data_IF_198511475138
#
_entry.id   IF_198511475138
#
_cell.length_a   1.000
_cell.length_b   1.000
_cell.length_c   1.000
_cell.angle_alpha   90.00
_cell.angle_beta   90.00
_cell.angle_gamma   90.00
#
_symmetry.space_group_name_H-M   'P 1'
#
loop_
_entity.id
_entity.type
_entity.pdbx_description
1 polymer ?
#
# COMPACT_ATOMS: atom_id res chain seq x y z
N UNK A 1 19.57 4.22 13.43
CA UNK A 1 18.92 3.59 12.79
C UNK A 1 20.22 1.86 12.85
N UNK A 2 19.29 1.03 13.62
CA UNK A 2 19.95 -0.12 13.49
C UNK A 2 20.36 -0.70 12.33
N UNK A 3 21.68 -0.64 11.96
CA UNK A 3 21.67 -1.18 10.71
C UNK A 3 21.81 -1.98 10.17
N UNK A 4 20.82 -3.32 10.74
CA UNK A 4 20.60 -4.28 10.32
C UNK A 4 19.45 -4.40 9.15
N UNK A 5 18.33 -3.56 10.30
CA UNK A 5 16.92 -3.16 9.32
C UNK A 5 16.87 -2.40 8.44
N UNK A 6 17.62 -1.68 8.37
CA UNK A 6 17.90 -0.33 7.26
C UNK A 6 18.72 -1.06 6.28
N UNK A 7 19.83 -2.03 6.06
CA UNK A 7 20.16 -2.79 5.15
C UNK A 7 19.46 -3.69 4.80
N UNK A 8 18.51 -4.43 5.34
CA UNK A 8 17.25 -5.54 4.90
C UNK A 8 16.20 -5.07 4.16
N UNK A 9 15.91 -3.38 4.89
CA UNK A 9 15.11 -2.99 4.05
C UNK A 9 15.53 -2.06 2.37
N UNK A 10 16.66 -2.11 2.32
CA UNK A 10 17.46 -1.34 1.21
C UNK A 10 17.82 -2.28 0.33
N UNK A 11 18.10 -3.47 0.72
CA UNK A 11 18.01 -5.01 -0.13
C UNK A 11 16.26 -5.35 -0.79
N UNK A 12 15.55 -5.01 0.32
CA UNK A 12 13.89 -5.45 -0.10
C UNK A 12 13.48 -4.17 -1.52
N UNK A 13 14.05 -2.94 -1.20
CA UNK A 13 13.75 -2.18 -2.14
C UNK A 13 14.41 -1.99 -3.88
N UNK A 14 15.28 -3.04 -3.75
CA UNK A 14 15.89 -2.96 -4.65
C UNK A 14 15.68 -4.28 -5.86
N UNK A 15 14.42 -5.02 -5.30
CA UNK A 15 13.68 -5.95 -6.00
C UNK A 15 13.65 -5.58 -7.36
N UNK A 16 14.33 -6.48 -8.42
CA UNK A 16 14.11 -6.19 -9.59
C UNK A 16 12.41 -5.72 -10.31
N UNK A 17 12.58 -4.78 -11.08
CA UNK A 17 11.24 -4.55 -11.37
C UNK A 17 11.49 -4.53 -13.18
N UNK A 18 10.51 -5.02 -13.82
CA UNK A 18 10.54 -4.98 -15.17
C UNK A 18 10.83 -3.74 -15.74
N UNK A 19 11.35 -3.48 -16.75
CA UNK A 19 12.10 -2.58 -17.42
C UNK A 19 10.80 -1.65 -17.79
N UNK A 20 10.14 -2.13 -18.33
CA UNK A 20 8.68 -0.93 -18.59
C UNK A 20 7.74 -0.45 -17.88
N UNK A 21 7.90 -0.91 -16.23
CA UNK A 21 7.17 -0.73 -14.99
C UNK A 21 8.02 0.74 -14.60
N UNK A 22 9.61 0.43 -14.43
CA UNK A 22 10.70 1.13 -14.05
C UNK A 22 10.79 3.07 -14.80
N UNK A 23 10.17 2.22 -16.55
CA UNK A 23 9.67 3.50 -17.80
C UNK A 23 8.82 4.30 -17.36
N UNK A 24 7.76 3.31 -16.75
CA UNK A 24 6.67 4.44 -16.31
C UNK A 24 6.75 5.05 -15.78
N UNK A 25 7.48 4.07 -14.27
CA UNK A 25 7.25 4.87 -12.97
C UNK A 25 7.95 6.66 -13.27
N UNK A 26 9.50 6.56 -13.85
CA UNK A 26 10.45 7.20 -13.93
C UNK A 26 9.33 8.20 -14.91
N UNK A 27 8.35 8.21 -16.22
CA UNK A 27 8.04 9.10 -16.66
C UNK A 27 6.47 10.05 -16.01
N UNK A 28 5.54 9.02 -15.17
CA UNK A 28 5.27 9.29 -14.25
C UNK A 28 5.66 10.63 -12.71
N UNK A 29 6.77 9.99 -12.31
CA UNK A 29 7.42 10.54 -11.18
C UNK A 29 7.94 11.92 -11.66
N UNK A 30 8.46 12.50 -13.13
CA UNK A 30 9.32 13.54 -13.36
C UNK A 30 8.12 14.57 -13.97
N UNK A 31 6.93 13.44 -14.44
CA UNK A 31 5.57 14.60 -14.53
C UNK A 31 5.19 15.12 -13.39
N UNK A 32 5.30 14.48 -12.25
CA UNK A 32 4.89 14.88 -11.13
C UNK A 32 5.84 15.99 -9.96
N UNK A 33 6.71 15.85 -10.81
CA UNK A 33 8.10 16.74 -9.85
C UNK A 33 8.26 15.86 -8.53
N UNK A 34 7.92 14.09 -8.64
CA UNK A 34 8.26 13.73 -7.26
C UNK A 34 9.78 13.40 -7.20
N UNK A 35 10.01 13.06 -5.87
CA UNK A 35 11.79 12.31 -5.46
C UNK A 35 11.96 11.57 -5.55
N UNK A 36 10.45 10.81 -5.44
CA UNK A 36 10.80 8.70 -5.63
C UNK A 36 9.49 8.67 -6.34
N UNK A 37 9.30 6.91 -6.64
CA UNK A 37 8.46 6.37 -7.25
C UNK A 37 8.93 5.32 -6.35
N UNK A 38 7.61 4.78 -5.51
CA UNK A 38 7.96 3.06 -5.09
C UNK A 38 7.04 2.44 -5.99
N UNK A 39 7.04 0.96 -6.18
CA UNK A 39 6.16 0.37 -6.66
C UNK A 39 5.79 -0.87 -6.06
N UNK A 40 4.50 -1.54 -5.58
CA UNK A 40 4.13 -2.13 -5.01
C UNK A 40 2.50 -3.10 -5.28
N UNK A 41 2.21 -4.37 -4.58
CA UNK A 41 1.38 -5.17 -5.17
C UNK A 41 1.42 -6.11 -5.70
N UNK A 42 0.52 -7.05 -6.13
CA UNK A 42 0.97 -8.46 -6.77
C UNK A 42 1.57 -8.60 -8.09
N UNK A 43 1.31 -7.32 -9.00
CA UNK A 43 2.74 -7.75 -10.27
C UNK A 43 4.04 -7.22 -9.95
N UNK A 44 4.48 -6.88 -8.96
CA UNK A 44 5.59 -6.62 -8.08
C UNK A 44 6.27 -8.49 -8.37
N UNK A 45 5.67 -9.18 -7.61
CA UNK A 45 5.97 -10.07 -7.45
C UNK A 45 6.36 -11.04 -8.88
N UNK A 46 4.48 -10.71 -9.02
CA UNK A 46 4.18 -11.78 -10.88
C UNK A 46 5.55 -11.45 -11.95
N UNK A 47 5.85 -9.90 -12.11
CA UNK A 47 6.25 -9.48 -13.10
C UNK A 47 5.63 -9.44 -14.43
N UNK A 48 4.13 -9.59 -14.61
CA UNK A 48 3.13 -9.48 -14.92
C UNK A 48 3.08 -7.62 -15.11
N UNK A 49 3.23 -7.59 -16.49
CA UNK A 49 2.53 -6.29 -17.14
C UNK A 49 0.98 -5.94 -17.25
N UNK A 50 0.47 -7.27 -17.07
CA UNK A 50 -1.29 -7.39 -17.84
C UNK A 50 -1.55 -7.15 -15.97
N UNK A 51 -2.84 -5.77 -16.07
CA UNK A 51 -3.48 -5.66 -14.33
C UNK A 51 -3.21 -3.93 -14.69
N UNK A 52 -2.84 -3.82 -13.63
CA UNK A 52 -2.97 -2.09 -13.31
C UNK A 52 -1.44 -2.08 -11.70
N UNK A 53 -0.56 -1.30 -12.28
CA UNK A 53 0.56 -1.13 -11.81
C UNK A 53 -0.03 -0.22 -10.77
N UNK A 54 0.17 -0.58 -9.17
CA UNK A 54 0.37 0.21 -8.64
C UNK A 54 1.54 1.49 -7.60
N UNK A 55 1.39 2.58 -8.00
CA UNK A 55 2.83 3.63 -7.47
C UNK A 55 2.46 4.50 -6.59
N UNK A 56 3.74 4.55 -5.67
CA UNK A 56 3.59 5.71 -4.65
C UNK A 56 4.37 6.99 -4.92
N UNK A 57 4.11 7.67 -5.78
CA UNK A 57 5.21 8.74 -5.92
C UNK A 57 5.40 9.63 -4.54
N UNK A 58 6.41 9.86 -4.23
CA UNK A 58 6.47 10.47 -3.04
C UNK A 58 7.09 12.52 -3.41
N UNK A 59 6.62 13.18 -3.14
CA UNK A 59 6.47 14.78 -4.00
C UNK A 59 7.78 15.49 -2.68
N UNK A 60 8.44 16.18 -3.25
CA UNK A 60 9.27 17.22 -2.01
C UNK A 60 8.21 18.09 -1.47
N UNK A 61 8.50 19.11 -0.86
CA UNK A 61 7.98 20.17 -0.22
C UNK A 61 6.68 19.59 0.86
N UNK A 62 5.77 20.20 1.08
CA UNK A 62 4.08 20.61 2.06
C UNK A 62 2.99 19.67 1.34
N UNK A 63 2.51 19.09 2.00
CA UNK A 63 1.03 18.34 2.16
C UNK A 63 0.17 19.64 1.26
N UNK A 64 0.09 19.71 0.65
CA UNK A 64 -1.11 20.73 0.07
C UNK A 64 -2.50 19.81 0.46
N UNK A 65 -3.04 19.02 -0.13
CA UNK A 65 -4.22 18.25 -0.02
C UNK A 65 -4.23 17.64 1.31
N UNK A 66 -5.45 17.91 2.11
CA UNK A 66 -5.92 17.58 3.70
C UNK A 66 -6.30 16.08 3.90
N UNK A 67 -6.78 15.15 2.48
CA UNK A 67 -7.12 14.05 2.49
C UNK A 67 -5.81 13.70 1.62
N UNK A 68 -5.35 12.65 1.90
CA UNK A 68 -4.01 12.24 0.60
C UNK A 68 -4.30 10.18 1.14
N UNK A 69 -3.58 10.02 0.22
CA UNK A 69 -3.19 10.67 -0.99
C UNK A 69 -3.75 10.76 -2.25
N UNK A 70 -3.34 11.48 -3.39
CA UNK A 70 -4.04 11.84 -4.14
C UNK A 70 -4.15 10.45 -4.94
N UNK A 71 -5.22 9.99 -5.80
CA UNK A 71 -5.06 8.98 -6.86
C UNK A 71 -5.38 9.41 -8.33
N UNK A 72 -4.76 8.76 -9.03
CA UNK A 72 -5.09 9.10 -10.54
C UNK A 72 -4.60 7.81 -11.21
N UNK A 73 -5.82 7.52 -12.20
CA UNK A 73 -5.67 6.59 -13.39
C UNK A 73 -4.76 6.60 -14.82
N UNK A 74 -3.70 5.85 -14.94
CA UNK A 74 -2.82 6.51 -16.38
C UNK A 74 -2.69 5.59 -16.89
N UNK A 75 -2.85 5.35 -18.32
CA UNK A 75 -2.60 4.34 -19.33
C UNK A 75 -1.00 5.20 -20.37
N UNK A 76 -0.60 4.14 -20.63
CA UNK A 76 0.83 4.50 -21.97
C UNK A 76 0.96 3.04 -22.63
N UNK A 77 1.14 3.47 -24.14
CA UNK A 77 1.03 2.72 -24.88
C UNK A 77 3.17 2.55 -24.76
N UNK A 78 3.38 1.40 -24.61
CA UNK A 78 5.04 0.95 -24.77
C UNK A 78 5.02 0.14 -24.89
N UNK A 79 6.14 0.13 -26.08
CA UNK A 79 6.27 -1.20 -27.28
C UNK A 79 5.16 -1.57 -27.71
N UNK A 80 4.16 -1.04 -28.10
CA UNK A 80 2.66 -2.13 -28.58
C UNK A 80 2.07 -2.95 -27.69
N UNK A 81 2.40 -2.35 -26.51
CA UNK A 81 1.38 -2.92 -25.28
C UNK A 81 0.56 -1.20 -24.67
N UNK A 82 -0.22 -1.26 -24.04
CA UNK A 82 -0.50 -0.97 -23.25
C UNK A 82 -0.25 -1.41 -21.58
N UNK A 83 0.21 -0.05 -21.14
CA UNK A 83 0.31 -0.16 -19.83
C UNK A 83 -0.64 0.77 -18.70
N UNK A 84 -0.77 0.08 -18.02
CA UNK A 84 -1.74 0.57 -16.49
C UNK A 84 -1.11 1.06 -15.33
N UNK A 85 -1.43 2.40 -14.81
CA UNK A 85 -1.05 2.60 -13.80
C UNK A 85 -1.89 3.32 -12.73
N UNK A 86 -1.96 2.83 -11.44
CA UNK A 86 -2.55 4.02 -10.42
C UNK A 86 -1.70 4.18 -9.76
N UNK A 87 -2.04 5.62 -9.61
CA UNK A 87 -0.41 6.44 -8.93
C UNK A 87 -1.06 7.49 -7.74
N UNK A 88 -0.50 6.66 -6.57
CA UNK A 88 -0.86 7.51 -5.37
C UNK A 88 -0.07 8.77 -5.25
N UNK A 89 -0.01 9.69 -5.11
CA UNK A 89 0.86 11.20 -4.78
C UNK A 89 0.79 11.57 -3.31
N UNK A 90 1.93 11.90 -2.53
CA UNK A 90 1.83 12.58 -1.17
C UNK A 90 3.49 13.48 -1.47
N UNK A 91 3.02 14.03 -0.08
CA UNK A 91 3.97 14.66 0.44
C UNK A 91 5.04 13.85 0.75
N UNK A 92 6.65 13.63 0.75
CA UNK A 92 7.17 13.00 1.38
C UNK A 92 7.33 13.15 3.06
N UNK A 93 7.09 14.31 3.52
CA UNK A 93 7.27 14.89 5.09
C UNK A 93 6.02 14.00 5.73
N UNK A 94 4.65 14.01 4.79
CA UNK A 94 3.73 13.37 5.04
C UNK A 94 3.61 11.89 5.20
N UNK A 95 4.50 11.02 4.33
CA UNK A 95 4.22 9.81 4.05
C UNK A 95 5.49 9.19 5.53
N UNK A 96 6.55 9.71 5.64
CA UNK A 96 7.38 9.28 7.02
C UNK A 96 6.55 9.47 8.38
N UNK A 97 5.96 11.05 8.58
CA UNK A 97 5.38 10.72 9.54
C UNK A 97 3.93 9.63 9.67
N UNK A 98 3.22 9.59 8.13
CA UNK A 98 2.28 7.93 8.71
C UNK A 98 3.15 6.96 8.84
N UNK A 99 4.19 6.79 7.98
CA UNK A 99 5.00 5.49 8.39
C UNK A 99 5.52 5.58 9.84
N UNK A 100 5.64 6.15 10.23
CA UNK A 100 6.02 6.05 11.62
C UNK A 100 4.99 6.40 12.97
N UNK A 101 3.93 6.03 12.66
CA UNK A 101 2.73 6.22 13.27
C UNK A 101 2.49 7.58 13.85
N UNK A 102 2.71 8.37 13.59
CA UNK A 102 2.41 10.10 14.55
C UNK A 102 1.37 10.18 13.44
N UNK A 103 0.24 9.80 12.33
CA UNK A 103 -0.88 10.23 11.56
C UNK A 103 -1.86 9.18 12.42
N UNK A 104 -3.20 9.73 12.30
CA UNK A 104 -4.34 8.71 12.49
C UNK A 104 -4.22 7.99 11.98
N UNK A 105 -4.36 8.21 10.38
CA UNK A 105 -4.23 7.35 9.64
C UNK A 105 -3.09 6.08 9.60
N UNK A 106 -3.56 4.60 9.28
CA UNK A 106 -2.85 3.59 9.31
C UNK A 106 -2.76 2.94 8.26
N UNK A 107 -2.74 3.28 6.46
CA UNK A 107 -2.88 2.79 6.23
C UNK A 107 -1.56 2.49 5.08
N UNK A 108 -0.81 3.76 5.40
CA UNK A 108 1.19 3.71 5.04
C UNK A 108 1.96 2.56 5.89
N UNK A 109 1.72 2.63 6.98
CA UNK A 109 3.12 1.75 7.80
C UNK A 109 2.40 0.43 7.32
N UNK A 110 0.98 -0.02 7.29
CA UNK A 110 -0.13 -1.45 7.53
C UNK A 110 0.80 -1.92 5.53
N UNK A 111 0.50 -0.68 4.82
CA UNK A 111 0.77 -1.00 3.21
C UNK A 111 2.93 -1.48 3.21
N UNK A 112 3.18 0.10 3.89
CA UNK A 112 4.77 -0.46 3.67
C UNK A 112 5.36 -1.12 4.36
N UNK A 113 5.04 -2.06 5.07
CA UNK A 113 5.36 -3.69 6.27
C UNK A 113 5.02 -4.25 5.17
N UNK A 114 4.85 -4.36 3.71
CA UNK A 114 4.86 -5.37 2.74
C UNK A 114 5.71 -5.46 1.77
N UNK A 115 6.56 -6.18 0.87
CA UNK A 115 7.30 -5.97 0.07
C UNK A 115 6.79 -4.78 -0.75
N UNK A 116 7.63 -4.15 -1.45
CA UNK A 116 7.61 -2.62 -2.52
C UNK A 116 9.01 -2.67 -2.60
N UNK A 117 9.57 -2.29 -4.14
CA UNK A 117 10.16 -1.91 -5.00
C UNK A 117 10.59 -0.35 -5.13
N UNK A 118 11.82 0.25 -4.80
CA UNK A 118 12.03 1.66 -5.30
C UNK A 118 12.55 1.54 -7.13
N UNK A 119 11.41 2.28 -7.93
CA UNK A 119 11.77 1.96 -9.29
C UNK A 119 12.05 3.28 -9.69
N UNK A 120 11.62 3.95 -9.02
CA UNK A 120 12.77 5.37 -9.86
C UNK A 120 12.93 6.18 -8.40
N UNK A 121 14.38 7.20 -9.00
CA UNK A 121 14.74 8.33 -7.89
C UNK A 121 14.82 9.63 -8.74
N UNK A 122 14.52 10.47 -7.83
CA UNK A 122 15.02 11.73 -8.84
C UNK A 122 16.89 11.98 -8.53
N UNK A 123 17.17 11.88 -7.25
CA UNK A 123 18.55 11.55 -6.91
C UNK A 123 19.11 10.45 -5.97
N UNK A 124 20.17 10.61 -5.53
CA UNK A 124 21.36 9.25 -5.01
C UNK A 124 20.49 9.84 -3.65
N UNK A 125 20.51 11.03 -2.70
CA UNK A 125 19.98 11.71 -1.96
C UNK A 125 18.74 11.25 -0.87
N UNK A 126 18.08 11.20 -2.20
CA UNK A 126 16.24 10.50 -1.46
C UNK A 126 16.63 9.20 -1.02
N UNK A 127 17.61 8.39 -1.38
CA UNK A 127 17.55 6.97 -1.32
C UNK A 127 18.01 6.79 0.47
N UNK A 128 18.59 6.90 1.53
CA UNK A 128 18.77 6.84 2.49
C UNK A 128 17.69 7.36 3.39
N UNK A 129 16.80 8.34 3.13
CA UNK A 129 15.61 9.13 3.60
C UNK A 129 14.58 8.04 2.99
N UNK A 130 14.07 6.85 2.41
CA UNK A 130 13.12 6.58 1.67
C UNK A 130 13.64 5.59 2.62
N UNK A 131 14.40 4.86 2.12
CA UNK A 131 14.97 3.02 3.35
C UNK A 131 14.74 3.82 4.60
N UNK A 132 15.20 5.21 5.34
CA UNK A 132 15.05 5.45 7.06
C UNK A 132 12.66 5.54 7.04
N UNK A 133 12.59 5.96 6.02
CA UNK A 133 10.88 5.92 6.40
C UNK A 133 9.87 4.56 6.47
N UNK A 134 10.68 3.81 4.90
CA UNK A 134 9.95 1.85 5.12
C UNK A 134 10.83 1.61 6.19
N UNK A 135 11.55 1.41 6.79
CA UNK A 135 11.85 1.20 8.17
C UNK A 135 11.24 2.11 9.66
N UNK A 136 10.72 2.95 9.30
CA UNK A 136 9.90 3.35 10.18
C UNK A 136 8.20 2.73 10.17
N UNK A 137 8.03 2.37 8.94
CA UNK A 137 6.44 1.69 8.93
C UNK A 137 6.86 0.15 8.96
N UNK A 138 8.03 -0.39 9.15
CA UNK A 138 8.44 -1.74 9.51
C UNK A 138 8.17 -2.05 11.03
N UNK A 139 9.28 -0.40 12.12
CA UNK A 139 8.81 -0.79 13.26
C UNK A 139 7.61 -0.37 13.85
N UNK A 140 7.04 0.95 13.34
CA UNK A 140 5.48 1.24 13.72
C UNK A 140 4.39 -0.31 13.11
N UNK A 141 4.29 -0.94 12.82
CA UNK A 141 3.28 -2.36 12.36
C UNK A 141 3.82 -3.29 13.60
N UNK A 142 5.51 -3.54 13.57
CA UNK A 142 6.29 -4.28 14.47
C UNK A 142 5.85 -4.24 15.79
N UNK A 143 5.67 -3.27 16.18
CA UNK A 143 5.38 -2.88 17.72
C UNK A 143 4.17 -3.03 17.80
N UNK A 144 3.12 -2.96 17.12
CA UNK A 144 1.62 -2.98 17.10
C UNK A 144 1.45 -4.30 17.08
N UNK A 145 2.28 -5.19 16.21
CA UNK A 145 2.04 -6.73 16.43
C UNK A 145 2.44 -7.31 17.09
N UNK A 146 4.24 -6.81 18.52
CA UNK A 146 3.94 -7.39 19.62
C UNK A 146 2.99 -7.37 20.32
N UNK A 147 2.54 -5.96 20.21
CA UNK A 147 0.89 -5.46 21.31
C UNK A 147 -0.28 -6.60 21.05
N UNK A 148 -0.63 -6.85 19.88
CA UNK A 148 -1.63 -7.51 19.31
C UNK A 148 -1.51 -9.29 19.75
N UNK A 149 -0.49 -9.34 19.21
CA UNK A 149 -0.33 -11.12 18.90
C UNK A 149 -0.36 -11.45 20.71
N UNK A 150 0.24 -13.10 19.77
CA UNK A 150 0.03 -13.81 21.51
C UNK A 150 1.47 -13.84 22.27
N UNK A 151 1.35 -14.17 23.47
CA UNK A 151 2.47 -13.81 24.40
C UNK A 151 3.71 -14.74 24.15
N UNK A 152 3.42 -16.11 23.36
CA UNK A 152 4.73 -16.31 22.45
C UNK A 152 3.89 -17.62 21.21
N UNK A 153 4.93 -16.91 19.69
CA UNK A 153 4.24 -17.73 18.81
C UNK A 153 5.55 -17.31 17.52
N UNK A 154 5.29 -17.52 16.35
CA UNK A 154 5.75 -17.61 14.95
C UNK A 154 5.33 -15.99 14.30
N UNK A 155 6.35 -15.80 13.90
CA UNK A 155 6.51 -14.51 13.51
C UNK A 155 5.34 -13.89 12.61
N UNK A 156 4.29 -15.13 12.11
CA UNK A 156 3.22 -15.37 11.15
C UNK A 156 2.54 -14.69 12.02
N UNK A 157 2.51 -15.59 13.50
CA UNK A 157 1.38 -15.45 14.23
C UNK A 157 1.13 -13.38 14.70
N UNK A 158 2.13 -13.34 14.72
CA UNK A 158 2.01 -11.72 14.76
C UNK A 158 1.50 -10.74 14.01
N UNK A 159 2.28 -11.27 12.75
CA UNK A 159 1.63 -10.41 11.43
C UNK A 159 0.11 -10.91 11.47
N UNK A 160 -0.28 -11.98 11.49
CA UNK A 160 -1.49 -12.32 10.89
C UNK A 160 -2.47 -11.49 12.96
N UNK A 161 -2.23 -11.30 13.74
CA UNK A 161 -2.49 -10.92 13.97
C UNK A 161 -2.70 -9.23 13.91
N UNK A 162 -2.04 -8.36 13.36
CA UNK A 162 -1.70 -7.07 13.05
C UNK A 162 -2.82 -6.68 11.84
N UNK A 163 -2.96 -7.46 10.80
CA UNK A 163 -3.33 -7.42 9.78
C UNK A 163 -4.37 -7.67 9.96
N UNK A 164 -5.11 -8.60 10.78
CA UNK A 164 -6.66 -8.68 11.33
C UNK A 164 -6.85 -7.62 11.92
N UNK A 165 -6.46 -7.08 12.98
CA UNK A 165 -7.12 -5.51 13.10
C UNK A 165 -6.58 -4.25 12.46
N UNK A 166 -5.77 -4.11 11.78
CA UNK A 166 -5.86 -3.01 10.93
C UNK A 166 -6.69 -3.47 9.36
N UNK A 167 -7.32 -4.77 8.93
CA UNK A 167 -8.38 -5.58 8.17
C UNK A 167 -9.69 -4.50 8.88
N UNK A 168 -9.80 -5.17 9.99
CA UNK A 168 -11.30 -4.64 10.29
C UNK A 168 -11.33 -3.44 10.92
N UNK A 169 -10.32 -2.07 10.94
CA UNK A 169 -10.43 -0.58 11.40
C UNK A 169 -10.21 -0.21 9.95
N UNK A 170 -10.41 -0.62 8.57
CA UNK A 170 -10.43 -0.31 7.60
C UNK A 170 -11.90 -0.11 7.08
N UNK A 171 -12.71 0.30 6.36
CA UNK A 171 -13.73 0.00 5.44
C UNK A 171 -13.45 -0.30 3.92
N UNK A 172 -12.88 -1.53 4.21
CA UNK A 172 -12.26 -2.78 2.99
C UNK A 172 -13.44 -3.66 2.45
N UNK A 173 -14.16 -3.70 0.91
CA UNK A 173 -14.68 -4.68 0.57
C UNK A 173 -13.37 -5.62 -0.22
N UNK A 174 -12.77 -6.64 0.72
CA UNK A 174 -11.64 -7.28 0.52
C UNK A 174 -12.66 -8.69 1.04
N UNK A 175 -12.61 -9.87 0.45
CA UNK A 175 -12.94 -11.13 0.87
C UNK A 175 -12.35 -11.25 2.09
N UNK A 176 -13.31 -12.56 3.16
CA UNK A 176 -12.33 -12.84 3.92
C UNK A 176 -10.89 -13.82 3.95
N UNK A 177 -9.96 -13.57 4.65
CA UNK A 177 -9.07 -14.44 4.31
C UNK A 177 -8.01 -13.69 3.39
N UNK A 178 -8.07 -12.18 3.11
CA UNK A 178 -6.65 -11.88 2.51
C UNK A 178 -5.74 -11.54 2.72
N UNK A 179 -5.36 -11.65 4.69
CA UNK A 179 -4.69 -11.62 4.97
C UNK A 179 -3.35 -12.96 5.26
N UNK A 180 -4.40 -13.96 5.01
CA UNK A 180 -3.12 -15.36 5.29
C UNK A 180 -3.00 -15.46 3.73
N UNK A 181 -3.49 -14.82 2.42
CA UNK A 181 -3.20 -14.84 0.98
C UNK A 181 -2.00 -14.03 0.86
N UNK A 182 -1.69 -12.57 2.21
CA UNK A 182 -0.30 -12.11 2.13
C UNK A 182 1.40 -12.47 2.65
N UNK A 183 0.38 -13.15 3.92
CA UNK A 183 1.46 -13.67 4.55
C UNK A 183 2.04 -14.95 3.84
N UNK A 184 1.52 -16.13 3.11
CA UNK A 184 1.70 -17.39 2.22
C UNK A 184 2.65 -16.86 1.37
N UNK A 185 2.73 -15.77 0.84
CA UNK A 185 2.78 -15.33 -0.68
C UNK A 185 4.73 -14.67 -0.42
N UNK A 186 4.54 -14.42 1.23
CA UNK A 186 5.62 -13.48 1.48
C UNK A 186 6.18 -13.80 2.98
N UNK A 187 6.50 -15.11 3.32
CA UNK A 187 6.71 -15.96 4.42
C UNK A 187 7.88 -15.30 4.57
N UNK A 188 8.98 -15.93 3.93
CA UNK A 188 10.86 -15.38 4.01
C UNK A 188 10.72 -13.57 4.38
N UNK A 189 9.96 -12.81 4.02
CA UNK A 189 10.02 -11.24 4.03
C UNK A 189 9.59 -10.75 5.38
N UNK A 190 8.11 -11.95 5.84
CA UNK A 190 7.81 -11.45 7.38
C UNK A 190 8.23 -12.08 8.28
N UNK A 191 8.95 -13.22 8.29
CA UNK A 191 9.62 -13.88 9.36
C UNK A 191 11.33 -13.24 9.45
N UNK A 192 11.72 -12.75 8.41
CA UNK A 192 13.11 -12.09 8.95
C UNK A 192 12.89 -10.66 8.88
N UNK A 193 11.54 -10.08 8.89
CA UNK A 193 11.20 -8.71 9.08
C UNK A 193 10.97 -8.22 10.38
N UNK A 194 10.37 -9.33 11.20
CA UNK A 194 9.43 -9.09 12.52
C UNK A 194 10.97 -9.06 14.15
N UNK A 195 12.09 -9.94 13.91
CA UNK A 195 12.98 -9.87 14.96
C UNK A 195 13.85 -8.62 14.64
N UNK A 196 14.28 -7.97 13.26
CA UNK A 196 14.88 -6.83 12.91
C UNK A 196 13.95 -5.40 13.59
N UNK A 197 12.96 -5.27 13.01
CA UNK A 197 12.03 -4.49 13.49
C UNK A 197 12.09 -4.22 14.99
N UNK A 198 11.90 -5.24 15.78
CA UNK A 198 11.91 -5.41 16.96
C UNK A 198 13.25 -4.89 17.81
N UNK A 199 14.04 -5.49 17.54
CA UNK A 199 15.44 -4.79 17.60
C UNK A 199 15.68 -3.14 17.62
N UNK A 200 15.67 -3.01 16.40
CA UNK A 200 15.92 -0.92 15.97
C UNK A 200 14.59 -0.65 17.09
N UNK A 201 13.77 -1.04 17.61
CA UNK A 201 12.87 -0.49 18.52
C UNK A 201 13.52 -0.48 20.17
N UNK A 202 14.53 -1.35 20.08
CA UNK A 202 14.69 -2.20 21.57
C UNK A 202 13.67 -2.62 22.40
N UNK A 203 12.55 -3.17 21.42
CA UNK A 203 11.87 -4.40 22.12
C UNK A 203 12.42 -5.27 23.00
N UNK A 204 12.89 -5.84 24.04
CA UNK A 204 13.02 -7.10 24.25
C UNK A 204 12.56 -8.13 23.95
N UNK A 205 12.98 -9.29 23.12
CA UNK A 205 12.37 -10.68 22.96
C UNK A 205 12.64 -11.84 23.34
N UNK A 206 12.60 -13.32 23.79
CA UNK A 206 13.09 -14.47 23.76
C UNK A 206 12.86 -14.80 22.47
N UNK A 207 14.35 -15.81 22.28
CA UNK A 207 13.46 -16.82 20.45
C UNK A 207 14.03 -17.95 20.89
N UNK A 208 12.77 -18.90 20.33
CA UNK A 208 14.03 -20.50 20.39
C UNK A 208 13.15 -20.76 18.98
N UNK A 209 14.20 -21.13 18.19
CA UNK A 209 13.93 -21.29 17.09
C UNK A 209 13.01 -20.57 16.11
N UNK A 210 11.84 -20.82 15.53
CA UNK A 210 11.02 -20.38 14.91
C UNK A 210 9.78 -19.47 15.93
N UNK A 211 10.07 -19.82 16.94
CA UNK A 211 9.03 -19.07 18.26
C UNK A 211 9.73 -17.81 19.06
N UNK A 212 9.15 -16.93 18.88
CA UNK A 212 9.24 -15.69 19.24
C UNK A 212 8.13 -15.13 20.43
N UNK A 213 9.13 -13.95 21.86
CA UNK A 213 8.60 -13.58 22.52
C UNK A 213 8.51 -12.69 23.37
N UNK A 214 7.82 -11.03 22.56
CA UNK A 214 8.32 -9.95 23.09
C UNK A 214 7.95 -9.93 24.50
N UNK A 215 9.53 -8.91 25.42
CA UNK A 215 9.20 -8.85 26.80
C UNK A 215 8.35 -7.45 26.72
N UNK A 216 7.25 -7.41 26.66
CA UNK A 216 6.51 -6.00 26.87
C UNK A 216 5.80 -6.46 28.08
N UNK A 217 6.67 -4.84 29.32
CA UNK A 217 5.61 -4.60 30.69
C UNK A 217 3.88 -4.31 30.18
N UNK A 218 3.28 -4.70 31.27
CA UNK A 218 1.76 -4.84 31.25
C UNK A 218 1.60 -2.96 30.88
N UNK A 219 2.48 -1.99 31.51
CA UNK A 219 1.76 -0.26 30.92
C UNK A 219 2.56 -0.13 29.55
N UNK A 220 3.55 -1.05 29.00
CA UNK A 220 3.91 -0.54 27.71
C UNK A 220 3.07 -1.14 26.69
N UNK A 221 2.20 -2.54 27.08
CA UNK A 221 1.20 -3.05 26.32
C UNK A 221 -0.17 -2.07 26.20
N UNK A 222 -0.46 -2.10 27.40
CA UNK A 222 -1.50 -1.21 27.51
C UNK A 222 -0.94 0.50 26.35
N UNK A 223 -0.45 1.01 26.34
CA UNK A 223 0.13 2.66 26.17
C UNK A 223 0.18 2.29 24.36
N UNK A 224 0.60 1.07 23.85
CA UNK A 224 0.36 0.54 22.46
C UNK A 224 -0.90 1.08 21.92
N UNK A 225 -1.74 -0.63 22.73
CA UNK A 225 -3.33 -0.68 22.71
C UNK A 225 -3.90 0.57 22.59
N UNK A 226 -3.51 1.57 23.31
CA UNK A 226 -4.32 3.02 23.59
C UNK A 226 -4.50 3.57 22.42
N UNK A 227 -2.69 3.55 22.10
CA UNK A 227 -2.34 4.44 20.86
C UNK A 227 -3.35 3.83 19.42
N UNK A 228 -3.40 2.89 19.26
CA UNK A 228 -3.93 1.93 18.67
C UNK A 228 -5.81 1.99 18.39
N UNK A 229 -6.00 1.79 19.49
CA UNK A 229 -7.27 2.43 20.09
C UNK A 229 -8.12 3.84 19.12
N UNK A 230 -7.21 5.10 19.64
CA UNK A 230 -7.36 6.14 19.61
C UNK A 230 -7.65 6.15 17.74
N UNK A 231 -6.43 6.08 16.88
CA UNK A 231 -6.31 5.56 15.41
C UNK A 231 -7.62 4.47 14.87
N UNK A 232 -7.41 3.01 15.46
CA UNK A 232 -8.76 2.78 14.41
C UNK A 232 -9.95 3.36 14.56
N UNK A 233 -10.71 3.96 15.46
CA UNK A 233 -12.25 5.05 15.22
C UNK A 233 -12.22 6.01 14.01
N UNK A 234 -10.67 6.40 13.45
CA UNK A 234 -10.56 6.91 12.20
C UNK A 234 -10.67 6.59 11.04
N UNK A 235 -10.30 4.85 10.54
CA UNK A 235 -9.69 4.39 9.59
C UNK A 235 -11.09 3.92 8.87
N UNK A 236 -12.02 4.11 9.62
CA UNK A 236 -13.44 4.13 8.70
C UNK A 236 -13.99 5.25 8.06
N UNK A 237 -14.27 6.45 8.80
CA UNK A 237 -14.36 7.53 8.46
C UNK A 237 -13.37 8.49 7.58
N UNK A 238 -11.88 8.07 7.83
CA UNK A 238 -10.60 8.67 6.94
C UNK A 238 -10.92 7.75 5.47
N UNK A 239 -11.37 6.56 5.37
CA UNK A 239 -11.58 5.43 3.76
C UNK A 239 -13.19 6.30 3.28
N UNK A 240 -13.84 6.65 4.02
CA UNK A 240 -14.98 7.00 3.25
C UNK A 240 -14.85 8.38 2.46
N UNK A 241 -13.93 9.74 3.54
CA UNK A 241 -13.61 10.88 3.08
C UNK A 241 -13.08 10.86 1.73
N UNK A 242 -11.86 9.20 1.73
CA UNK A 242 -10.92 9.16 0.50
C UNK A 242 -11.88 8.45 -0.75
N UNK A 243 -12.66 7.97 -0.47
CA UNK A 243 -13.80 7.41 -1.65
C UNK A 243 -14.44 8.80 -2.02
N UNK A 244 -15.06 9.49 -0.94
CA UNK A 244 -15.56 10.66 -1.32
C UNK A 244 -15.00 11.69 -2.38
N UNK A 245 -13.76 12.10 -1.85
CA UNK A 245 -12.47 12.45 -2.92
C UNK A 245 -12.73 11.77 -4.04
N UNK A 246 -11.88 10.81 -4.00
CA UNK A 246 -11.96 10.32 -5.34
C UNK A 246 -12.96 10.09 -6.05
N UNK A 247 -14.70 9.79 -6.15
CA UNK A 247 -15.28 10.16 -6.83
C UNK A 247 -15.36 11.53 -7.15
N UNK A 248 -14.78 12.77 -6.77
CA UNK A 248 -14.76 13.67 -7.55
C UNK A 248 -13.54 14.50 -7.91
N UNK A 249 -11.93 13.47 -8.03
CA UNK A 249 -10.92 14.20 -8.11
C UNK A 249 -9.98 12.58 -8.55
N UNK A 250 -10.49 11.62 -8.80
CA UNK A 250 -10.09 10.58 -9.35
C UNK A 250 -9.88 10.07 -11.22
N UNK A 251 -8.89 11.46 -11.31
CA UNK A 251 -8.85 11.37 -12.73
C UNK A 251 -8.38 10.03 -13.75
N UNK A 252 -8.97 9.65 -14.12
CA UNK A 252 -9.54 8.68 -15.31
C UNK A 252 -10.36 7.63 -14.94
N UNK A 253 -10.97 8.02 -13.77
CA UNK A 253 -12.14 6.72 -13.29
C UNK A 253 -12.93 6.21 -13.75
N UNK A 254 -13.84 6.77 -15.10
CA UNK A 254 -14.33 6.33 -16.29
C UNK A 254 -13.38 5.18 -16.42
N UNK A 255 -12.27 5.72 -17.40
CA UNK A 255 -11.57 4.62 -18.40
C UNK A 255 -11.14 3.30 -17.07
N UNK A 256 -10.77 3.96 -15.78
CA UNK A 256 -10.77 2.48 -14.58
C UNK A 256 -11.42 1.77 -14.71
N UNK A 257 -12.73 2.56 -14.35
CA UNK A 257 -14.19 1.58 -13.96
C UNK A 257 -14.98 0.63 -15.60
N UNK A 258 -14.51 0.87 -16.62
CA UNK A 258 -14.68 0.63 -17.77
C UNK A 258 -13.90 -0.49 -18.00
N UNK A 259 -11.91 -0.63 -17.90
CA UNK A 259 -11.28 -1.44 -18.01
C UNK A 259 -11.70 -2.26 -16.75
N UNK A 260 -12.02 -2.29 -15.75
CA UNK A 260 -12.31 -3.31 -14.41
C UNK A 260 -13.48 -4.07 -14.69
N UNK A 261 -14.81 -3.45 -15.36
CA UNK A 261 -15.83 -4.01 -15.77
C UNK A 261 -15.31 -4.86 -16.45
N UNK A 262 -14.86 -4.66 -17.95
CA UNK A 262 -14.47 -5.20 -19.06
C UNK A 262 -13.68 -6.41 -18.62
N UNK A 263 -12.49 -6.47 -18.01
CA UNK A 263 -12.09 -7.37 -17.12
C UNK A 263 -12.34 -8.49 -16.72
N UNK A 264 -13.44 -8.35 -16.05
CA UNK A 264 -14.15 -9.15 -15.20
C UNK A 264 -15.36 -9.66 -15.79
N UNK A 265 -15.68 -9.25 -16.70
CA UNK A 265 -17.33 -9.58 -17.26
C UNK A 265 -17.05 -9.84 -19.34
N UNK A 266 -16.10 -9.35 -19.95
CA UNK A 266 -15.46 -9.80 -21.76
C UNK A 266 -16.51 -9.09 -21.81
N UNK A 267 -17.25 -8.17 -21.35
CA UNK A 267 -18.06 -7.09 -22.30
C UNK A 267 -17.26 -6.04 -22.40
N UNK A 268 -16.70 -5.09 -23.72
CA UNK A 268 -16.48 -4.20 -23.96
C UNK A 268 -17.30 -2.66 -23.36
N UNK A 269 -16.64 -1.84 -22.67
CA UNK A 269 -17.23 -0.52 -22.19
C UNK A 269 -16.26 0.72 -23.04
N UNK A 270 -17.40 1.07 -23.92
CA UNK A 270 -16.82 1.98 -25.04
C UNK A 270 -16.73 3.26 -23.33
N UNK A 271 -15.67 4.36 -23.44
CA UNK A 271 -15.65 5.35 -22.88
C UNK A 271 -16.33 7.07 -23.57
N UNK A 272 -17.15 7.60 -23.16
CA UNK A 272 -17.42 8.66 -24.09
C UNK A 272 -17.24 9.52 -23.08
N UNK A 273 -17.14 11.35 -23.90
CA UNK A 273 -16.87 12.12 -23.17
C UNK A 273 -17.56 12.54 -21.75
N UNK A 274 -18.92 12.24 -22.07
CA UNK A 274 -20.17 11.96 -20.87
C UNK A 274 -19.30 11.27 -19.92
N UNK A 275 -19.10 10.22 -19.68
CA UNK A 275 -19.27 9.28 -19.32
C UNK A 275 -17.97 9.28 -18.35
N UNK A 276 -16.73 9.89 -18.98
CA UNK A 276 -15.55 10.28 -18.48
C UNK A 276 -15.74 11.38 -17.08
N UNK A 277 -16.84 12.61 -17.62
CA UNK A 277 -17.12 13.74 -16.87
C UNK A 277 -18.17 13.12 -15.50
N UNK A 278 -18.88 11.94 -15.73
CA UNK A 278 -19.96 12.02 -15.12
C UNK A 278 -19.97 10.21 -14.38
N UNK A 279 -19.00 9.71 -14.11
CA UNK A 279 -19.08 8.03 -13.54
C UNK A 279 -20.06 7.96 -12.59
N UNK A 280 -20.34 8.18 -12.07
CA UNK A 280 -21.25 7.87 -11.19
C UNK A 280 -22.84 7.65 -12.22
N UNK A 281 -23.13 8.68 -12.65
CA UNK A 281 -23.98 9.03 -13.71
C UNK A 281 -24.20 7.90 -14.57
N UNK A 282 -22.96 7.44 -15.03
CA UNK A 282 -22.95 6.53 -16.31
C UNK A 282 -23.29 5.01 -15.99
N UNK A 283 -23.35 4.82 -14.15
CA UNK A 283 -22.91 3.39 -13.79
C UNK A 283 -24.23 2.25 -14.39
N UNK A 284 -25.01 3.28 -13.85
CA UNK A 284 -26.67 1.77 -14.25
C UNK A 284 -26.58 1.98 -15.18
N UNK A 285 -26.20 2.52 -15.90
CA UNK A 285 -26.44 2.18 -17.65
C UNK A 285 -25.52 1.05 -18.57
N UNK A 286 -24.15 1.44 -17.87
CA UNK A 286 -22.69 0.66 -17.89
C UNK A 286 -23.26 -0.81 -17.09
N UNK A 287 -23.99 -1.19 -16.67
CA UNK A 287 -23.98 -2.07 -15.48
C UNK A 287 -25.06 -3.21 -16.14
N UNK A 288 -26.69 -2.48 -16.70
CA UNK A 288 -27.99 -2.71 -17.64
C UNK A 288 -27.15 -3.40 -18.44
N UNK A 289 -26.12 -3.10 -19.58
CA UNK A 289 -25.62 -3.35 -20.89
C UNK A 289 -24.75 -4.80 -20.75
N UNK A 290 -23.93 -4.41 -19.63
CA UNK A 290 -23.16 -5.75 -18.94
C UNK A 290 -24.18 -6.70 -19.26
N UNK A 291 -25.17 -6.74 -18.21
CA UNK A 291 -26.32 -7.28 -17.76
C UNK A 291 -26.88 -8.17 -18.42
N UNK A 292 -26.96 -7.23 -20.02
CA UNK A 292 -27.96 -7.79 -21.48
C UNK A 292 -26.87 -8.40 -21.82
N UNK A 293 -25.70 -8.38 -22.08
CA UNK A 293 -24.96 -9.05 -22.83
C UNK A 293 -24.66 -10.55 -22.44
N UNK A 294 -25.01 -10.45 -20.62
CA UNK A 294 -24.55 -12.01 -19.96
C UNK A 294 -26.00 -12.73 -20.16
N UNK A 295 -26.91 -11.91 -20.49
CA UNK A 295 -28.21 -12.83 -20.65
C UNK A 295 -28.31 -13.32 -22.11
N UNK A 296 -27.66 -12.86 -22.83
CA UNK A 296 -27.68 -12.98 -24.24
C UNK A 296 -26.05 -14.27 -25.02
N UNK A 297 -25.28 -14.71 -24.42
CA UNK A 297 -24.74 -15.46 -24.22
C UNK A 297 -24.83 -16.56 -23.08
#
# INVERSE_FOLDING_TARGET
>A
MNGALAQRIADGLDAAAHPAVAAFAARLAEEAGAAAALFYGSNLRTGELEGVLDFYLLLPGSQTERIWPRVSYHEWEHEGRVLRAKVARIAFATFVRAAEGESRDTTIWARFVQPSALVWISTGEWRPRIVSAIAGAAQTAARLAAALGPESGTAEDYWRALFRATYQAEFRVEKPGREDSILSVNATHFEGLLPLAWEAQGIPFARDGERLAPRLSAAERRRILSWWARRRRFGKPLNLARLVKASTTFDGAARYAAWKIERHTGVPVAITPWRERHPVLAAPGVLFKVWRARRRG
#
